data_IF_800487868607
#
_entry.id   IF_800487868607
#
_cell.length_a   1.000
_cell.length_b   1.000
_cell.length_c   1.000
_cell.angle_alpha   90.00
_cell.angle_beta   90.00
_cell.angle_gamma   90.00
#
_symmetry.space_group_name_H-M   'P 1'
#
loop_
_entity.id
_entity.type
_entity.pdbx_description
1 polymer ?
#
# COMPACT_ATOMS: atom_id res chain seq x y z
N UNK A 1 -6.13 -30.44 -8.63
CA UNK A 1 -5.08 -30.03 -8.86
C UNK A 1 -4.55 -28.65 -8.60
N UNK A 2 -3.93 -28.32 -8.22
CA UNK A 2 -3.09 -26.76 -7.66
C UNK A 2 -2.80 -26.21 -9.11
N UNK A 3 -3.71 -24.81 -8.43
CA UNK A 3 -3.13 -24.04 -9.64
C UNK A 3 -1.84 -23.05 -8.98
N UNK A 4 -1.04 -22.04 -10.65
CA UNK A 4 -0.10 -20.89 -10.00
C UNK A 4 -0.88 -20.03 -9.02
N UNK A 5 -1.74 -19.40 -9.58
CA UNK A 5 -2.24 -18.27 -8.69
C UNK A 5 -2.68 -18.89 -7.15
N UNK A 6 -2.99 -19.89 -6.92
CA UNK A 6 -3.06 -20.61 -5.61
C UNK A 6 -2.12 -21.16 -4.77
N UNK A 7 -1.16 -20.86 -5.75
CA UNK A 7 0.41 -21.26 -4.79
C UNK A 7 1.09 -19.74 -4.59
N UNK A 8 0.79 -18.63 -5.37
CA UNK A 8 1.57 -17.45 -5.77
C UNK A 8 0.58 -17.11 -4.32
N UNK A 9 -0.63 -16.64 -4.03
CA UNK A 9 -1.63 -16.23 -3.14
C UNK A 9 -1.30 -16.76 -1.68
N UNK A 10 -1.16 -18.18 -1.54
CA UNK A 10 -0.35 -18.50 -0.64
C UNK A 10 0.68 -18.35 -0.07
N UNK A 11 1.41 -18.64 -0.93
CA UNK A 11 3.37 -17.62 -0.86
C UNK A 11 2.82 -16.37 0.10
N UNK A 12 2.42 -15.23 -1.09
CA UNK A 12 2.32 -14.32 -0.29
C UNK A 12 1.56 -13.70 1.20
N UNK A 13 0.98 -15.00 1.25
CA UNK A 13 -0.04 -15.15 2.41
C UNK A 13 0.62 -15.07 3.53
N UNK A 14 1.74 -16.18 3.42
CA UNK A 14 2.32 -16.59 4.45
C UNK A 14 3.85 -16.26 4.84
N UNK A 15 3.72 -15.60 3.35
CA UNK A 15 5.08 -14.50 4.11
C UNK A 15 4.38 -13.08 4.47
N UNK A 16 3.59 -12.53 4.46
CA UNK A 16 3.10 -11.44 5.29
C UNK A 16 2.84 -12.33 6.90
N UNK A 17 3.14 -13.09 7.75
CA UNK A 17 3.20 -14.05 8.76
C UNK A 17 3.92 -13.60 9.54
N UNK A 18 4.19 -13.14 10.85
CA UNK A 18 4.72 -13.20 11.70
C UNK A 18 5.05 -14.85 12.47
N UNK A 19 6.44 -14.55 13.46
CA UNK A 19 6.63 -15.60 14.00
C UNK A 19 5.80 -16.60 14.55
N UNK A 20 5.24 -15.82 14.88
CA UNK A 20 3.80 -16.81 15.58
C UNK A 20 2.89 -16.71 14.87
N UNK A 21 2.03 -16.11 14.14
CA UNK A 21 1.50 -16.56 12.65
C UNK A 21 1.05 -17.67 12.09
N UNK A 22 2.91 -17.95 11.56
CA UNK A 22 3.44 -19.28 10.74
C UNK A 22 3.53 -20.00 11.66
N UNK A 23 3.41 -19.56 13.41
CA UNK A 23 4.04 -21.17 13.84
C UNK A 23 1.98 -21.80 14.51
N UNK A 24 1.04 -20.99 14.57
CA UNK A 24 -0.69 -20.74 14.38
C UNK A 24 -0.91 -21.57 13.20
N UNK A 25 -0.21 -21.24 12.02
CA UNK A 25 -0.64 -21.39 10.94
C UNK A 25 -0.42 -22.98 10.83
N UNK A 26 0.65 -23.75 11.16
CA UNK A 26 1.36 -24.98 10.73
C UNK A 26 1.04 -25.72 12.03
N UNK A 27 0.55 -25.41 13.25
CA UNK A 27 -0.09 -26.32 14.67
C UNK A 27 -1.06 -26.67 14.15
N UNK A 28 -1.95 -25.52 13.32
CA UNK A 28 -3.37 -25.93 12.93
C UNK A 28 -3.77 -26.48 11.42
N UNK A 29 -2.97 -26.62 11.20
CA UNK A 29 -2.39 -27.32 9.93
C UNK A 29 -2.85 -28.96 10.18
N UNK A 30 -1.83 -28.93 11.03
CA UNK A 30 -1.81 -30.49 11.54
C UNK A 30 -3.32 -30.77 12.36
N UNK A 31 -3.22 -29.99 13.67
CA UNK A 31 -4.88 -29.83 14.09
C UNK A 31 -5.82 -30.78 13.45
N UNK A 32 -5.84 -29.42 12.00
CA UNK A 32 -7.51 -30.25 11.27
C UNK A 32 -7.13 -30.97 9.92
N UNK A 33 -5.48 -31.45 9.86
CA UNK A 33 -5.30 -32.50 8.91
C UNK A 33 -5.86 -31.80 7.97
N UNK A 34 -4.89 -31.10 7.13
CA UNK A 34 -4.91 -30.59 5.95
C UNK A 34 -4.09 -30.44 5.01
N UNK A 35 -4.71 -31.22 3.67
CA UNK A 35 -3.91 -31.67 2.56
C UNK A 35 -4.73 -31.02 0.67
N UNK A 36 -5.14 -30.24 0.91
CA UNK A 36 -5.64 -29.20 -0.17
C UNK A 36 -4.86 -28.21 -0.53
N UNK A 37 -4.53 -27.82 -1.24
CA UNK A 37 -4.70 -25.96 -1.44
C UNK A 37 -5.90 -24.99 -0.93
N UNK A 38 -6.35 -25.28 -1.35
CA UNK A 38 -8.01 -24.94 -0.94
C UNK A 38 -8.55 -24.91 0.60
N UNK A 39 -8.06 -25.88 1.58
CA UNK A 39 -8.35 -26.06 2.32
C UNK A 39 -6.55 -25.14 3.42
N UNK A 40 -6.02 -24.82 2.81
CA UNK A 40 -4.63 -24.60 2.87
C UNK A 40 -5.06 -22.98 3.11
N UNK A 41 -5.94 -22.59 1.89
CA UNK A 41 -5.84 -20.74 1.86
C UNK A 41 -7.09 -20.73 2.91
N UNK A 42 -8.31 -21.52 3.27
CA UNK A 42 -8.78 -21.14 4.17
C UNK A 42 -8.58 -21.34 5.26
N UNK A 43 -7.38 -22.03 5.55
CA UNK A 43 -6.73 -21.91 6.61
C UNK A 43 -5.77 -20.21 7.07
N UNK A 44 -5.37 -20.34 5.67
CA UNK A 44 -4.49 -18.74 6.17
C UNK A 44 -5.13 -17.58 6.32
N UNK A 45 -6.33 -17.81 5.92
CA UNK A 45 -7.56 -16.80 6.55
C UNK A 45 -7.22 -16.55 7.98
N UNK A 46 -7.92 -17.67 8.85
CA UNK A 46 -8.19 -17.90 9.96
C UNK A 46 -7.50 -18.48 11.23
N UNK A 47 -6.22 -18.67 10.38
CA UNK A 47 -5.37 -19.47 11.29
C UNK A 47 -4.92 -18.78 12.45
N UNK A 48 -4.71 -17.13 12.92
CA UNK A 48 -4.77 -16.36 13.78
C UNK A 48 -6.12 -16.91 15.39
N UNK A 49 -6.75 -17.14 14.64
CA UNK A 49 -8.20 -17.83 15.52
C UNK A 49 -7.96 -18.58 16.51
N UNK A 50 -6.51 -19.39 16.12
CA UNK A 50 -6.08 -20.87 17.39
C UNK A 50 -5.08 -20.29 18.32
N UNK A 51 -5.26 -20.98 19.36
CA UNK A 51 -3.57 -20.38 20.32
C UNK A 51 -2.90 -21.86 20.09
N UNK A 52 -1.36 -21.08 19.89
CA UNK A 52 -0.62 -22.74 20.29
C UNK A 52 0.34 -22.03 21.55
N UNK A 53 0.56 -23.10 22.12
CA UNK A 53 1.81 -23.07 23.46
C UNK A 53 2.94 -23.88 23.15
N UNK A 54 3.95 -23.27 22.68
CA UNK A 54 5.51 -23.82 22.06
C UNK A 54 6.06 -23.88 23.46
N UNK A 55 6.08 -22.58 24.19
CA UNK A 55 6.80 -23.01 25.50
C UNK A 55 5.55 -22.66 26.88
N UNK A 56 6.16 -23.41 27.76
CA UNK A 56 5.08 -23.61 28.93
C UNK A 56 5.70 -22.85 30.28
N UNK A 57 6.88 -22.23 30.19
CA UNK A 57 8.30 -21.58 30.77
C UNK A 57 7.42 -20.06 30.95
N UNK A 58 6.57 -19.72 30.32
CA UNK A 58 6.09 -18.37 30.01
C UNK A 58 4.46 -18.05 30.15
N UNK A 59 3.48 -18.66 31.23
CA UNK A 59 2.08 -18.84 30.68
C UNK A 59 1.23 -17.30 30.95
N UNK A 60 2.41 -16.49 31.67
CA UNK A 60 1.61 -14.90 31.10
C UNK A 60 1.60 -14.35 29.75
N UNK A 61 2.87 -14.71 29.29
CA UNK A 61 2.79 -13.95 27.83
C UNK A 61 1.60 -15.36 26.81
N UNK A 62 1.65 -16.20 27.19
CA UNK A 62 0.91 -17.40 26.65
C UNK A 62 -1.17 -16.78 26.58
N UNK A 63 -0.91 -16.45 27.90
CA UNK A 63 -2.64 -15.81 28.68
C UNK A 63 -2.51 -14.67 27.83
N UNK A 64 -1.61 -13.68 27.47
CA UNK A 64 -2.49 -12.43 26.95
C UNK A 64 -2.38 -12.71 25.37
N UNK A 65 -1.28 -13.69 24.82
CA UNK A 65 -1.73 -13.80 23.41
C UNK A 65 -3.09 -14.45 23.32
N UNK A 66 -3.31 -15.64 23.92
CA UNK A 66 -4.41 -16.10 24.10
C UNK A 66 -5.85 -14.68 24.07
N UNK A 67 -6.17 -14.10 24.67
CA UNK A 67 -6.75 -13.10 25.03
C UNK A 67 -6.90 -11.98 24.22
N UNK A 68 -5.68 -11.84 23.36
CA UNK A 68 -5.64 -10.88 22.30
C UNK A 68 -6.45 -12.09 20.81
N UNK A 69 -6.09 -13.10 20.54
CA UNK A 69 -6.83 -13.92 19.70
C UNK A 69 -8.18 -14.29 19.57
N UNK A 70 -8.66 -13.89 21.15
CA UNK A 70 -10.01 -14.28 21.37
C UNK A 70 -10.97 -13.14 20.92
N UNK A 71 -10.44 -11.75 21.52
CA UNK A 71 -10.83 -10.60 22.11
C UNK A 71 -10.20 -9.63 20.63
N UNK A 72 -9.97 -9.75 19.88
CA UNK A 72 -9.15 -9.31 18.69
C UNK A 72 -7.80 -7.91 19.66
N UNK A 73 -8.32 -6.94 18.74
CA UNK A 73 -7.29 -5.50 19.78
C UNK A 73 -8.03 -5.35 20.77
N UNK A 74 -6.86 -5.08 21.67
CA UNK A 74 -6.88 -4.28 23.07
C UNK A 74 -6.21 -3.61 23.86
N UNK A 75 -6.89 -2.55 24.60
CA UNK A 75 -6.01 -1.57 25.14
C UNK A 75 -4.92 -2.43 25.45
N UNK A 76 -4.08 -1.08 25.25
CA UNK A 76 -2.46 -1.68 26.29
C UNK A 76 -2.83 -1.88 27.76
N UNK A 77 -3.25 -0.95 28.17
CA UNK A 77 -3.29 -0.99 29.77
C UNK A 77 -4.13 -2.24 30.25
N UNK A 78 -5.43 -2.73 29.67
CA UNK A 78 -6.10 -3.63 29.48
C UNK A 78 -5.05 -4.79 29.49
N UNK A 79 -4.29 -4.69 28.86
CA UNK A 79 -3.40 -6.42 28.70
C UNK A 79 -2.15 -5.99 29.57
N UNK A 80 -1.73 -4.82 29.81
CA UNK A 80 -0.69 -4.57 31.27
C UNK A 80 -1.15 -5.05 32.07
N UNK A 81 -2.89 -5.07 32.53
CA UNK A 81 -3.02 -5.58 34.11
C UNK A 81 -3.83 -6.71 34.21
N UNK A 82 -3.94 -7.66 32.82
CA UNK A 82 -4.69 -9.05 32.56
C UNK A 82 -3.76 -9.88 33.47
N UNK A 83 -4.37 -11.05 34.21
CA UNK A 83 -3.59 -11.89 34.68
C UNK A 83 -3.08 -12.97 33.84
N UNK A 84 -2.24 -12.90 32.76
CA UNK A 84 -2.01 -14.15 32.00
C UNK A 84 -1.80 -15.67 31.86
N UNK A 85 -1.12 -15.66 33.55
CA UNK A 85 -1.03 -16.90 33.70
C UNK A 85 -2.29 -17.40 34.05
N UNK A 86 -3.02 -16.85 34.93
CA UNK A 86 -4.28 -17.07 34.92
C UNK A 86 -5.55 -17.67 34.01
N UNK A 87 -5.41 -16.53 32.91
CA UNK A 87 -5.71 -16.48 31.59
C UNK A 87 -5.60 -17.89 30.49
N UNK A 88 -4.01 -17.79 30.64
CA UNK A 88 -3.53 -19.58 30.55
C UNK A 88 -3.97 -20.88 31.13
N UNK A 89 -4.19 -20.56 32.22
CA UNK A 89 -4.31 -21.96 33.01
C UNK A 89 -5.81 -22.42 32.81
N UNK A 90 -6.91 -21.22 32.60
CA UNK A 90 -8.45 -21.47 32.25
C UNK A 90 -8.42 -22.27 31.09
N UNK A 91 -7.62 -21.37 30.06
CA UNK A 91 -7.48 -22.04 28.51
C UNK A 91 -7.56 -23.95 28.60
N UNK A 92 -6.33 -23.91 29.50
CA UNK A 92 -5.79 -25.09 29.89
C UNK A 92 -6.51 -26.59 30.19
N UNK A 93 -7.40 -25.75 30.79
CA UNK A 93 -8.82 -26.38 31.96
C UNK A 93 -10.26 -26.20 31.43
N UNK A 94 -10.47 -25.79 30.21
CA UNK A 94 -11.65 -25.69 29.60
C UNK A 94 -11.54 -26.20 28.04
N UNK A 95 -10.44 -26.22 27.67
CA UNK A 95 -10.16 -26.88 26.36
C UNK A 95 -9.30 -28.04 26.15
N UNK A 96 -9.68 -28.91 25.32
CA UNK A 96 -8.56 -29.97 25.24
C UNK A 96 -7.59 -29.56 23.75
N UNK A 97 -6.36 -29.50 25.08
CA UNK A 97 -5.14 -29.49 23.79
C UNK A 97 -4.72 -30.42 22.80
N UNK A 98 -4.48 -30.26 21.53
CA UNK A 98 -4.20 -31.02 20.88
C UNK A 98 -2.46 -30.76 20.49
N UNK A 99 -1.91 -32.07 20.66
CA UNK A 99 -0.27 -32.09 20.29
C UNK A 99 0.11 -32.21 19.22
N UNK A 100 0.70 -31.50 18.68
CA UNK A 100 1.58 -31.08 17.19
C UNK A 100 2.39 -30.90 17.74
N UNK A 101 4.21 -31.12 16.11
CA UNK A 101 5.47 -30.96 15.92
C UNK A 101 5.46 -29.66 16.67
N UNK A 102 4.69 -28.57 16.70
CA UNK A 102 4.73 -27.21 16.50
C UNK A 102 4.13 -26.48 18.25
N UNK A 103 3.61 -27.69 18.97
CA UNK A 103 3.10 -27.19 20.62
C UNK A 103 2.18 -27.56 20.74
N UNK A 104 1.62 -27.54 21.61
CA UNK A 104 -0.17 -27.76 21.66
C UNK A 104 -1.14 -26.66 21.33
N UNK A 105 -2.06 -27.14 20.51
CA UNK A 105 -3.02 -26.37 19.98
C UNK A 105 -4.25 -26.20 21.04
N UNK A 106 -4.81 -24.85 20.60
CA UNK A 106 -6.36 -24.97 21.39
C UNK A 106 -6.99 -24.29 20.32
N UNK A 107 -8.36 -25.09 19.76
CA UNK A 107 -8.51 -24.44 18.48
C UNK A 107 -9.78 -23.48 19.03
N UNK A 108 -10.13 -22.88 20.25
CA UNK A 108 -10.97 -21.71 20.51
C UNK A 108 -12.35 -21.83 19.81
N UNK A 109 -12.22 -23.25 19.57
CA UNK A 109 -13.94 -23.69 18.84
C UNK A 109 -13.94 -22.86 17.77
N UNK A 110 -12.81 -22.68 16.86
CA UNK A 110 -12.34 -22.78 15.19
C UNK A 110 -13.23 -23.86 14.82
N UNK A 111 -14.12 -23.42 13.73
CA UNK A 111 -14.34 -24.58 12.70
C UNK A 111 -13.70 -24.11 10.94
N UNK A 112 -12.69 -25.10 10.52
CA UNK A 112 -13.00 -24.79 9.57
C UNK A 112 -13.67 -24.78 8.22
N UNK A 113 -14.05 -23.40 7.92
CA UNK A 113 -15.42 -23.56 7.25
C UNK A 113 -15.20 -23.38 5.64
N UNK A 114 -15.30 -23.81 4.45
CA UNK A 114 -14.62 -23.85 3.58
C UNK A 114 -15.52 -22.66 2.73
N UNK A 115 -14.75 -21.50 2.23
CA UNK A 115 -15.07 -20.38 2.34
C UNK A 115 -14.42 -20.16 0.75
N UNK A 116 -13.20 -20.61 0.36
CA UNK A 116 -12.69 -20.86 -0.71
C UNK A 116 -13.63 -21.28 -2.01
N UNK A 117 -13.98 -21.17 -2.85
CA UNK A 117 -15.03 -21.85 -3.78
C UNK A 117 -13.86 -22.69 -5.11
N UNK A 118 -12.60 -22.38 -4.69
CA UNK A 118 -11.79 -23.22 -5.97
C UNK A 118 -11.46 -22.25 -7.39
N UNK A 119 -12.14 -20.90 -7.10
CA UNK A 119 -12.48 -20.49 -8.62
C UNK A 119 -11.28 -18.54 -8.06
N UNK A 120 -11.89 -17.98 -6.86
CA UNK A 120 -11.97 -17.00 -6.75
C UNK A 120 -10.86 -16.68 -5.72
N UNK A 121 -10.02 -16.20 -5.94
CA UNK A 121 -9.07 -16.13 -4.45
C UNK A 121 -9.70 -15.15 -3.92
N UNK A 122 -9.32 -15.15 -2.43
CA UNK A 122 -9.67 -14.50 -1.41
C UNK A 122 -8.86 -13.09 -1.55
N UNK A 123 -9.36 -11.64 -1.17
CA UNK A 123 -8.04 -10.43 -1.13
C UNK A 123 -6.82 -11.19 -0.39
N UNK A 124 -5.36 -10.71 -0.44
CA UNK A 124 -4.36 -10.64 -0.02
C UNK A 124 -3.72 -9.63 0.45
N UNK A 125 -2.97 -9.70 1.57
CA UNK A 125 -2.40 -8.23 1.81
C UNK A 125 -1.81 -7.46 0.72
N UNK A 126 -1.64 -6.04 0.72
CA UNK A 126 -0.48 -5.46 -0.14
C UNK A 126 0.92 -5.95 0.24
N UNK A 127 1.50 -6.69 -0.65
CA UNK A 127 3.60 -6.70 -0.46
C UNK A 127 3.92 -5.33 -0.36
N UNK A 128 4.75 -4.83 0.29
CA UNK A 128 6.02 -3.37 0.07
C UNK A 128 6.12 -3.00 -1.37
N UNK A 129 5.84 -3.78 -2.09
CA UNK A 129 6.64 -3.81 -3.41
C UNK A 129 5.21 -3.47 -4.14
N UNK A 130 3.82 -3.61 -3.49
CA UNK A 130 2.79 -2.88 -4.19
C UNK A 130 2.22 -1.88 -4.03
N UNK A 131 2.11 -0.90 -5.15
CA UNK A 131 1.79 0.57 -5.23
C UNK A 131 -0.18 0.91 -4.69
N UNK A 132 -0.82 0.07 -5.46
CA UNK A 132 -2.08 -0.05 -5.76
C UNK A 132 -2.54 -1.49 -5.75
N UNK A 133 -3.85 -1.50 -4.99
CA UNK A 133 -4.64 -2.64 -5.21
C UNK A 133 -6.02 -2.37 -6.04
N UNK A 134 -6.35 -3.04 -6.91
CA UNK A 134 -8.04 -2.51 -7.77
C UNK A 134 -8.62 -3.90 -7.44
N UNK A 135 -10.15 -3.80 -7.23
CA UNK A 135 -11.06 -4.69 -6.74
C UNK A 135 -11.62 -5.01 -7.95
N UNK A 136 -12.01 -5.78 -8.43
CA UNK A 136 -12.86 -6.08 -9.57
C UNK A 136 -14.08 -6.56 -9.45
N UNK A 137 -15.11 -6.00 -9.31
CA UNK A 137 -16.61 -6.49 -9.33
C UNK A 137 -17.51 -6.34 -10.51
N UNK A 138 -17.99 -8.27 -10.69
CA UNK A 138 -18.65 -8.50 -11.45
C UNK A 138 -20.16 -7.81 -11.40
N UNK A 139 -20.27 -7.26 -12.98
CA UNK A 139 -21.82 -6.33 -13.18
C UNK A 139 -22.84 -7.66 -12.29
N UNK A 140 -23.57 -6.19 -11.25
CA UNK A 140 -25.04 -7.17 -10.53
C UNK A 140 -24.51 -8.31 -9.85
N UNK A 141 -23.30 -8.31 -9.56
CA UNK A 141 -22.51 -9.44 -8.56
C UNK A 141 -22.21 -8.95 -7.22
N UNK A 142 -23.52 -8.63 -5.98
CA UNK A 142 -22.50 -8.12 -4.88
C UNK A 142 -22.14 -8.84 -3.71
N UNK A 143 -21.69 -10.38 -4.25
CA UNK A 143 -21.23 -11.46 -3.61
C UNK A 143 -19.57 -10.77 -3.62
N UNK A 144 -19.00 -10.58 -2.29
CA UNK A 144 -17.59 -10.41 -2.38
C UNK A 144 -16.52 -11.29 -2.73
N UNK A 145 -17.37 -12.86 -2.49
CA UNK A 145 -16.56 -13.50 -2.55
C UNK A 145 -16.35 -14.36 -4.08
N UNK A 146 -17.05 -13.58 -4.96
CA UNK A 146 -17.15 -13.37 -6.74
C UNK A 146 -16.18 -12.72 -6.68
N UNK A 147 -15.69 -11.46 -6.21
CA UNK A 147 -14.85 -10.48 -6.58
C UNK A 147 -13.48 -10.67 -6.58
N UNK A 148 -12.35 -10.08 -7.58
CA UNK A 148 -10.76 -10.48 -7.49
C UNK A 148 -10.11 -9.09 -7.56
N UNK A 149 -9.17 -9.61 -7.00
CA UNK A 149 -8.20 -8.23 -6.72
C UNK A 149 -7.14 -8.36 -7.77
N UNK A 150 -6.37 -7.07 -8.40
CA UNK A 150 -5.04 -6.81 -9.03
C UNK A 150 -4.20 -6.32 -8.38
N UNK A 151 -2.98 -6.58 -7.45
CA UNK A 151 -2.12 -5.84 -6.84
C UNK A 151 -1.10 -5.23 -8.05
N UNK A 152 -0.92 -4.40 -8.12
CA UNK A 152 -0.01 -3.35 -9.23
C UNK A 152 1.46 -2.94 -8.45
N UNK A 153 2.76 -3.24 -8.97
CA UNK A 153 2.87 -4.00 -10.34
C UNK A 153 2.74 -5.34 -10.61
N UNK A 154 1.96 -5.43 -11.89
CA UNK A 154 1.57 -7.49 -11.82
C UNK A 154 2.36 -7.13 -13.58
N UNK A 155 2.17 -9.12 -13.55
CA UNK A 155 2.34 -9.41 -14.44
C UNK A 155 1.27 -9.81 -15.83
N UNK A 156 1.22 -9.09 -16.75
CA UNK A 156 0.07 -9.15 -17.38
C UNK A 156 -0.47 -10.10 -17.84
N UNK A 157 0.24 -11.41 -17.94
CA UNK A 157 -0.83 -12.92 -17.59
C UNK A 157 -1.73 -13.05 -16.21
N UNK A 158 -1.26 -12.28 -15.21
CA UNK A 158 -2.00 -12.51 -13.85
C UNK A 158 -3.19 -11.40 -14.06
N UNK A 159 -3.18 -10.41 -14.32
CA UNK A 159 -4.20 -9.56 -14.65
C UNK A 159 -5.07 -10.10 -15.43
N UNK A 160 -4.82 -10.76 -16.62
CA UNK A 160 -5.29 -11.10 -17.83
C UNK A 160 -6.26 -12.60 -16.32
N UNK A 161 -5.87 -13.59 -15.88
CA UNK A 161 -6.20 -14.69 -15.54
C UNK A 161 -7.38 -14.25 -14.15
N UNK A 162 -6.91 -12.90 -13.61
CA UNK A 162 -8.14 -12.69 -12.70
C UNK A 162 -9.39 -12.10 -13.29
N UNK A 163 -8.88 -11.58 -14.24
CA UNK A 163 -10.33 -10.75 -15.05
C UNK A 163 -11.39 -12.35 -15.93
N UNK A 164 -10.69 -13.28 -16.01
CA UNK A 164 -10.89 -14.66 -16.47
C UNK A 164 -11.70 -15.07 -15.23
N UNK A 165 -11.41 -15.57 -13.69
CA UNK A 165 -12.07 -15.75 -12.58
C UNK A 165 -13.19 -15.19 -12.10
N UNK A 166 -13.12 -13.62 -12.87
CA UNK A 166 -14.36 -12.76 -12.80
C UNK A 166 -15.68 -13.13 -14.04
N UNK A 167 -15.24 -14.24 -15.04
CA UNK A 167 -16.09 -14.87 -15.76
C UNK A 167 -16.27 -13.50 -17.14
N UNK A 168 -15.62 -12.36 -17.09
CA UNK A 168 -15.18 -11.90 -18.36
C UNK A 168 -14.64 -11.85 -19.67
N UNK A 169 -15.51 -12.40 -20.87
CA UNK A 169 -15.05 -12.29 -21.76
C UNK A 169 -14.90 -11.28 -22.38
N UNK A 170 -15.21 -10.26 -22.37
CA UNK A 170 -14.70 -8.88 -22.66
C UNK A 170 -14.95 -7.73 -21.96
N UNK A 171 -14.32 -6.52 -22.24
CA UNK A 171 -14.00 -6.01 -21.84
C UNK A 171 -15.53 -4.86 -21.92
N UNK A 172 -15.97 -4.63 -20.87
CA UNK A 172 -17.45 -4.29 -20.65
C UNK A 172 -18.08 -4.00 -19.49
N UNK A 173 -18.33 -5.20 -18.86
CA UNK A 173 -19.51 -5.26 -17.38
C UNK A 173 -18.67 -5.22 -16.61
N UNK A 174 -17.66 -4.54 -16.13
CA UNK A 174 -16.96 -4.83 -15.16
C UNK A 174 -16.76 -3.36 -13.94
N UNK A 175 -17.01 -3.46 -13.15
CA UNK A 175 -16.39 -2.31 -11.99
C UNK A 175 -15.46 -2.13 -11.55
N UNK A 176 -14.34 -1.37 -11.71
CA UNK A 176 -13.60 -1.53 -11.23
C UNK A 176 -13.06 -0.13 -10.15
N UNK A 177 -12.38 -0.53 -8.79
CA UNK A 177 -12.39 -0.15 -7.54
C UNK A 177 -11.24 0.30 -6.69
N UNK A 178 -10.65 1.32 -6.66
CA UNK A 178 -9.80 0.72 -5.42
C UNK A 178 -9.98 0.22 -3.87
N UNK A 179 -8.95 -0.94 -3.83
CA UNK A 179 -9.58 -1.58 -2.61
C UNK A 179 -8.43 -1.30 -1.64
N UNK A 180 -7.06 -0.90 -2.00
CA UNK A 180 -6.31 -0.23 -1.31
C UNK A 180 -4.96 0.59 -2.17
N UNK A 181 -4.23 1.36 -1.81
CA UNK A 181 -3.23 2.81 -2.48
C UNK A 181 -2.11 3.10 -1.46
N UNK A 182 -1.32 3.89 -2.03
CA UNK A 182 -0.24 4.12 -1.67
C UNK A 182 -0.04 5.45 -2.37
N UNK A 183 -0.97 5.97 -3.08
CA UNK A 183 -0.95 6.66 -3.26
C UNK A 183 -2.28 7.85 -2.50
N UNK A 184 -1.62 9.36 -2.77
CA UNK A 184 -2.51 10.28 -1.80
C UNK A 184 -3.71 10.76 -3.09
N UNK A 185 -4.52 11.17 -2.10
CA UNK A 185 -6.02 11.31 -2.48
C UNK A 185 -5.99 12.28 -3.29
N UNK A 186 -4.67 12.79 -4.27
CA UNK A 186 -4.85 13.81 -4.84
C UNK A 186 -4.65 13.41 -6.50
N UNK A 187 -3.59 12.34 -6.11
CA UNK A 187 -3.45 11.33 -7.53
C UNK A 187 -4.34 10.40 -7.36
N UNK A 188 -5.23 9.80 -6.60
CA UNK A 188 -6.22 8.88 -7.14
C UNK A 188 -7.13 9.40 -7.52
N UNK A 189 -7.40 11.12 -7.63
CA UNK A 189 -8.95 11.63 -7.91
C UNK A 189 -8.34 11.96 -9.73
N UNK A 190 -6.96 12.12 -9.66
CA UNK A 190 -6.20 12.18 -11.26
C UNK A 190 -6.78 11.18 -11.55
N UNK A 191 -6.33 9.89 -11.48
CA UNK A 191 -6.42 8.80 -11.88
C UNK A 191 -8.34 8.49 -13.17
N UNK A 192 -7.90 8.11 -13.87
CA UNK A 192 -9.60 7.75 -14.47
C UNK A 192 -9.41 6.16 -14.40
N UNK A 193 -9.76 5.52 -13.69
CA UNK A 193 -10.09 4.20 -13.52
C UNK A 193 -10.72 3.11 -14.52
N UNK A 194 -10.45 2.27 -16.02
CA UNK A 194 -10.97 1.51 -16.56
C UNK A 194 -10.34 0.19 -16.44
N UNK A 195 -11.34 -0.47 -16.26
CA UNK A 195 -10.41 -2.23 -17.01
C UNK A 195 -9.43 -2.40 -18.25
N UNK A 196 -9.49 -1.56 -18.98
CA UNK A 196 -8.89 -1.06 -20.13
C UNK A 196 -7.69 -0.70 -20.20
N UNK A 197 -7.40 0.07 -18.90
CA UNK A 197 -6.56 0.79 -18.53
C UNK A 197 -5.67 0.26 -17.48
N UNK A 198 -5.34 -1.17 -17.40
CA UNK A 198 -4.59 -1.64 -16.62
C UNK A 198 -2.95 -1.77 -17.08
N UNK A 199 -2.61 -1.84 -18.18
CA UNK A 199 -1.50 -1.36 -18.69
C UNK A 199 -0.97 -0.53 -18.21
N UNK A 200 -1.74 0.62 -18.60
CA UNK A 200 -0.80 1.99 -18.02
C UNK A 200 -1.21 1.85 -16.34
N UNK A 201 -1.67 1.73 -16.05
CA UNK A 201 -1.35 1.39 -14.41
C UNK A 201 -0.29 0.83 -13.76
N UNK A 202 -0.03 -0.17 -14.68
CA UNK A 202 0.91 -1.45 -14.34
C UNK A 202 2.55 -0.44 -14.73
N UNK A 203 2.71 0.55 -15.78
CA UNK A 203 4.00 1.27 -16.21
C UNK A 203 4.00 2.36 -14.95
N UNK A 204 2.64 3.00 -14.99
CA UNK A 204 2.43 3.38 -13.31
C UNK A 204 3.15 3.41 -12.32
N UNK A 205 2.57 2.22 -12.02
CA UNK A 205 3.13 1.39 -10.80
C UNK A 205 4.43 0.75 -10.81
N UNK A 206 5.03 0.70 -11.75
CA UNK A 206 6.46 0.69 -11.72
C UNK A 206 7.42 1.26 -11.96
N UNK A 207 6.92 2.46 -11.88
CA UNK A 207 7.75 3.82 -11.83
C UNK A 207 7.59 4.23 -10.52
N UNK A 208 6.95 4.04 -9.45
CA UNK A 208 6.57 4.22 -8.43
C UNK A 208 6.95 3.02 -7.29
N UNK A 209 7.17 2.33 -7.99
CA UNK A 209 7.73 1.00 -6.62
C UNK A 209 8.84 1.38 -5.80
N UNK A 210 10.09 2.22 -6.52
CA UNK A 210 10.89 2.73 -5.76
C UNK A 210 10.66 3.77 -4.48
N UNK A 211 9.60 4.14 -4.51
CA UNK A 211 9.13 5.19 -4.16
C UNK A 211 8.56 5.24 -2.92
N UNK A 212 9.42 6.37 -1.94
CA UNK A 212 9.23 5.82 -0.52
C UNK A 212 8.01 7.01 -0.02
N UNK A 213 7.91 7.35 1.44
CA UNK A 213 6.37 7.85 1.77
C UNK A 213 6.64 9.12 1.43
N UNK A 214 8.20 9.90 1.55
CA UNK A 214 8.28 11.43 0.92
C UNK A 214 8.00 11.53 -0.39
N UNK A 215 8.17 10.68 -1.30
CA UNK A 215 8.18 10.47 -3.08
C UNK A 215 6.55 10.26 -3.23
N UNK A 216 5.98 9.43 -2.43
CA UNK A 216 4.01 9.42 -2.66
C UNK A 216 3.60 10.65 -1.82
N UNK A 217 3.98 11.54 -0.97
CA UNK A 217 3.67 12.86 -0.49
C UNK A 217 4.32 13.76 -1.51
N UNK A 218 5.10 14.17 -1.76
CA UNK A 218 5.57 15.02 -3.47
C UNK A 218 5.04 14.66 -4.64
N UNK A 219 4.48 13.51 -4.97
CA UNK A 219 3.79 13.28 -6.07
C UNK A 219 2.46 14.05 -5.89
N UNK A 220 1.84 13.66 -4.68
CA UNK A 220 0.70 14.45 -4.06
C UNK A 220 0.54 15.80 -4.33
N UNK A 221 1.44 16.61 -3.57
CA UNK A 221 1.87 18.08 -4.09
C UNK A 221 1.83 18.34 -5.16
N UNK A 222 2.61 17.68 -6.27
CA UNK A 222 2.94 17.96 -7.67
C UNK A 222 1.35 17.95 -8.41
N UNK A 223 0.63 17.12 -8.14
CA UNK A 223 -0.44 16.32 -8.64
C UNK A 223 -1.53 17.74 -8.19
N UNK A 224 -1.38 18.28 -6.81
CA UNK A 224 -2.33 19.50 -6.50
C UNK A 224 -1.83 20.58 -7.29
N UNK A 225 -0.24 20.59 -7.53
CA UNK A 225 -0.25 21.89 -8.65
C UNK A 225 -0.36 21.93 -9.96
N UNK A 226 -0.50 21.01 -10.57
CA UNK A 226 -0.26 20.47 -12.32
C UNK A 226 -1.68 20.07 -12.58
N UNK A 227 -2.68 19.67 -11.58
CA UNK A 227 -3.69 18.84 -12.07
C UNK A 227 -3.91 18.13 -13.08
N UNK A 228 -2.86 17.18 -13.12
CA UNK A 228 -3.18 16.37 -14.19
C UNK A 228 -4.39 15.34 -14.55
N UNK A 229 -4.63 14.79 -15.48
CA UNK A 229 -5.88 14.20 -16.12
C UNK A 229 -5.54 13.28 -16.51
N UNK A 230 -6.07 12.26 -16.09
CA UNK A 230 -5.76 11.03 -16.38
C UNK A 230 -4.38 10.14 -16.18
N UNK A 231 -4.16 8.85 -16.25
CA UNK A 231 -2.85 7.65 -15.94
C UNK A 231 -1.60 8.65 -16.50
N UNK A 232 -1.53 9.05 -17.94
CA UNK A 232 -0.27 9.20 -18.31
C UNK A 232 0.19 10.51 -18.21
N UNK A 233 -0.68 11.64 -17.83
CA UNK A 233 -0.33 12.65 -16.89
C UNK A 233 0.24 12.56 -15.62
N UNK A 234 0.23 11.40 -14.76
CA UNK A 234 0.16 11.39 -13.57
C UNK A 234 1.64 10.35 -13.79
N UNK A 235 1.74 9.74 -14.65
CA UNK A 235 3.62 8.89 -14.77
C UNK A 235 3.94 10.06 -15.50
N UNK A 236 3.59 10.86 -16.23
CA UNK A 236 4.89 12.10 -16.93
C UNK A 236 5.37 12.47 -15.22
N UNK A 237 4.62 12.90 -14.58
CA UNK A 237 4.67 13.74 -13.33
C UNK A 237 5.96 12.93 -12.18
N UNK A 238 5.15 11.80 -11.99
CA UNK A 238 6.00 10.45 -11.16
C UNK A 238 7.77 10.32 -11.59
N UNK A 239 7.87 10.20 -13.62
CA UNK A 239 9.10 10.30 -13.39
C UNK A 239 9.97 11.33 -14.00
N UNK A 240 9.23 12.40 -13.25
CA UNK A 240 10.09 13.83 -13.76
C UNK A 240 10.02 14.28 -11.96
N UNK A 241 9.92 13.81 -11.16
CA UNK A 241 9.54 14.43 -9.78
C UNK A 241 11.01 15.59 -9.44
N UNK A 242 12.03 15.02 -9.76
CA UNK A 242 13.68 15.86 -9.57
C UNK A 242 13.48 16.85 -10.18
N UNK A 243 12.46 17.23 -11.17
CA UNK A 243 12.14 18.54 -11.38
C UNK A 243 10.99 19.46 -10.74
N UNK A 244 10.75 19.18 -9.46
CA UNK A 244 10.08 20.01 -8.41
C UNK A 244 10.83 19.92 -7.48
N UNK A 245 10.86 20.73 -6.82
CA UNK A 245 11.42 21.11 -5.40
C UNK A 245 10.07 20.95 -4.43
N UNK A 246 10.35 20.47 -3.23
CA UNK A 246 9.44 20.34 -2.31
C UNK A 246 9.60 20.35 -0.71
N UNK A 247 9.05 21.22 0.02
CA UNK A 247 9.02 21.12 1.24
C UNK A 247 8.26 20.66 2.03
N UNK A 248 8.19 19.63 2.93
CA UNK A 248 7.13 18.67 3.19
C UNK A 248 6.93 19.50 4.42
N UNK A 249 5.29 19.37 4.81
CA UNK A 249 4.92 19.68 6.10
C UNK A 249 4.80 21.40 6.44
N UNK A 250 5.24 22.15 4.91
CA UNK A 250 5.51 23.49 5.20
C UNK A 250 3.90 24.42 4.55
N UNK A 251 3.39 24.78 5.33
CA UNK A 251 1.92 25.52 4.67
C UNK A 251 2.15 27.05 4.87
N UNK A 252 2.91 27.07 5.79
CA UNK A 252 3.43 28.94 5.67
C UNK A 252 3.94 29.49 5.13
N UNK A 253 4.35 30.77 4.63
CA UNK A 253 5.90 31.79 4.09
C UNK A 253 7.10 31.77 5.33
N UNK A 254 6.48 31.89 6.56
CA UNK A 254 7.26 32.15 7.26
C UNK A 254 8.38 30.30 7.74
N UNK A 255 7.72 29.43 7.18
CA UNK A 255 7.97 27.92 7.77
C UNK A 255 8.66 27.68 6.54
N UNK A 256 8.43 28.03 5.53
CA UNK A 256 8.96 28.03 4.02
C UNK A 256 10.28 29.09 4.35
N UNK A 257 10.14 30.00 4.67
CA UNK A 257 11.74 30.64 4.71
C UNK A 257 12.27 30.50 6.23
N UNK A 258 11.80 29.40 7.01
CA UNK A 258 12.94 28.94 7.87
C UNK A 258 13.05 27.49 7.31
N UNK A 259 12.24 26.73 6.77
CA UNK A 259 13.12 25.18 5.98
C UNK A 259 13.92 25.55 5.03
N UNK A 260 14.37 27.04 4.31
CA UNK A 260 14.68 27.63 3.39
C UNK A 260 16.39 27.63 3.79
N UNK A 261 16.35 28.17 5.12
CA UNK A 261 17.21 28.64 5.99
C UNK A 261 18.27 27.95 6.14
N UNK A 262 17.63 26.84 7.47
CA UNK A 262 17.51 26.09 8.27
C UNK A 262 17.69 24.37 7.59
N UNK A 263 17.28 24.04 6.87
CA UNK A 263 17.02 22.68 6.58
C UNK A 263 17.23 22.35 5.08
N UNK A 264 17.42 23.58 3.92
CA UNK A 264 17.10 22.99 2.96
C UNK A 264 18.45 22.66 2.11
N UNK A 265 19.70 22.91 3.28
CA UNK A 265 21.22 22.86 2.65
C UNK A 265 21.57 24.00 1.61
N UNK A 266 21.07 24.65 1.69
CA UNK A 266 21.12 25.92 0.54
C UNK A 266 22.20 27.07 1.04
N UNK A 267 22.19 27.04 2.39
CA UNK A 267 22.86 28.15 3.11
C UNK A 267 23.71 27.58 4.19
N UNK A 268 24.51 28.33 4.68
CA UNK A 268 25.52 28.09 6.16
C UNK A 268 24.00 28.92 7.22
N UNK A 269 23.71 27.98 8.25
CA UNK A 269 23.11 28.40 8.90
C UNK A 269 23.42 28.54 10.09
N UNK A 270 23.27 29.51 11.18
CA UNK A 270 24.19 29.98 12.46
C UNK A 270 22.86 29.80 13.47
N UNK A 271 22.49 29.10 14.20
CA UNK A 271 21.29 29.17 15.62
C UNK A 271 21.86 30.42 16.06
N UNK A 272 23.02 30.88 16.42
CA UNK A 272 22.93 32.43 17.24
C UNK A 272 22.32 33.50 16.68
N UNK A 273 21.93 33.42 15.14
CA UNK A 273 21.40 34.44 14.55
C UNK A 273 20.44 33.96 14.10
N UNK A 274 19.39 33.02 14.74
CA UNK A 274 17.94 32.08 14.63
C UNK A 274 17.18 33.95 14.48
N UNK A 275 16.91 34.84 15.89
CA UNK A 275 16.24 35.40 16.12
C UNK A 275 16.20 37.06 15.57
N UNK A 276 17.03 36.87 14.74
CA UNK A 276 17.94 37.99 13.47
C UNK A 276 17.05 37.64 11.94
N UNK A 277 16.79 36.48 11.65
CA UNK A 277 16.60 36.12 9.98
C UNK A 277 14.94 36.51 10.30
N UNK A 278 14.23 37.28 9.18
CA UNK A 278 12.69 37.38 9.27
C UNK A 278 12.48 36.52 8.19
N UNK A 279 11.82 34.74 8.57
CA UNK A 279 12.03 34.24 8.06
C UNK A 279 10.63 34.15 6.86
N UNK A 280 9.34 34.84 7.61
CA UNK A 280 7.92 35.30 6.95
C UNK A 280 8.54 36.51 5.83
N UNK A 281 9.25 37.30 5.91
CA UNK A 281 9.89 38.61 4.36
C UNK A 281 10.94 37.40 3.30
N UNK A 282 11.55 36.62 3.98
CA UNK A 282 12.19 35.75 3.16
C UNK A 282 11.41 34.72 2.32
N UNK A 283 10.48 34.10 2.85
CA UNK A 283 9.66 33.02 2.37
C UNK A 283 8.23 33.46 1.10
N UNK A 284 8.19 34.89 1.97
CA UNK A 284 7.36 35.56 0.32
C UNK A 284 7.76 35.60 -0.63
N UNK A 285 8.96 36.06 -0.60
CA UNK A 285 9.84 36.58 -1.58
C UNK A 285 10.20 35.27 -2.50
N UNK A 286 10.60 34.50 -2.02
CA UNK A 286 10.85 33.27 -2.72
C UNK A 286 9.60 32.36 -3.42
N UNK A 287 8.81 32.27 -2.89
CA UNK A 287 7.25 31.96 -3.12
C UNK A 287 6.68 32.90 -4.56
N UNK A 288 6.79 34.32 -4.01
CA UNK A 288 7.32 35.01 -5.33
C UNK A 288 7.82 34.77 -6.70
N UNK A 289 8.93 34.46 -6.53
CA UNK A 289 9.98 34.02 -7.58
C UNK A 289 9.90 32.86 -8.09
N UNK A 290 9.35 31.92 -7.14
CA UNK A 290 9.15 30.42 -8.16
C UNK A 290 7.49 29.68 -8.19
N UNK A 291 7.12 30.54 -7.79
CA UNK A 291 5.56 30.54 -8.58
C UNK A 291 5.07 28.66 -8.10
N UNK A 292 5.17 29.02 -6.59
CA UNK A 292 4.87 27.73 -6.09
C UNK A 292 3.92 27.63 -5.35
N UNK A 293 2.75 26.69 -4.86
CA UNK A 293 1.99 26.60 -3.99
C UNK A 293 1.67 25.34 -2.96
N UNK A 294 1.08 26.02 -2.05
CA UNK A 294 0.54 25.36 -0.35
C UNK A 294 0.25 24.54 -0.83
N UNK A 295 0.06 22.77 -0.08
CA UNK A 295 -0.76 21.91 -0.58
C UNK A 295 -1.03 21.21 0.85
N UNK A 296 -1.60 20.27 1.38
CA UNK A 296 -1.80 19.36 2.36
C UNK A 296 -0.28 18.27 2.62
N UNK A 297 0.43 18.57 1.95
CA UNK A 297 1.63 17.66 2.00
C UNK A 297 2.93 18.49 2.37
N UNK A 298 2.63 19.51 2.13
CA UNK A 298 3.73 21.11 2.13
C UNK A 298 3.55 21.79 0.97
N UNK A 299 4.97 22.59 0.96
CA UNK A 299 5.20 23.45 0.07
C UNK A 299 6.00 22.78 -1.27
N UNK A 300 5.07 23.29 -2.94
CA UNK A 300 5.79 22.36 -4.19
C UNK A 300 5.83 23.61 -5.04
N UNK A 301 7.20 23.51 -5.45
CA UNK A 301 7.34 24.38 -6.89
C UNK A 301 7.85 23.42 -8.01
N UNK A 302 7.75 24.22 -9.44
CA UNK A 302 8.24 23.54 -10.41
C UNK A 302 9.32 24.39 -11.16
N UNK A 303 10.28 23.85 -11.09
CA UNK A 303 11.80 24.94 -11.90
C UNK A 303 12.26 23.54 -13.15
N UNK A 304 11.61 23.11 -13.72
CA UNK A 304 11.74 22.57 -15.10
C UNK A 304 11.61 23.36 -16.14
N UNK A 305 12.44 22.70 -17.32
CA UNK A 305 12.23 23.67 -18.30
C UNK A 305 11.33 24.28 -19.42
N UNK A 306 10.12 22.98 -19.32
CA UNK A 306 9.09 22.90 -20.18
C UNK A 306 8.16 23.18 -19.79
N UNK A 307 6.78 23.75 -19.84
CA UNK A 307 5.49 24.23 -19.26
C UNK A 307 5.38 22.28 -18.49
N UNK A 308 4.40 23.01 -17.84
CA UNK A 308 4.04 21.81 -17.01
C UNK A 308 2.51 20.84 -18.16
N UNK A 309 2.28 21.58 -19.14
CA UNK A 309 1.51 21.25 -20.00
C UNK A 309 2.21 20.30 -20.78
N UNK A 310 3.35 20.87 -21.09
CA UNK A 310 4.31 20.14 -22.12
C UNK A 310 5.12 18.74 -21.15
N UNK A 311 5.11 18.80 -20.05
CA UNK A 311 5.57 17.53 -19.39
C UNK A 311 4.84 16.69 -19.37
N UNK A 312 3.12 16.80 -19.15
CA UNK A 312 1.90 15.95 -19.34
C UNK A 312 2.22 15.29 -20.12
N UNK A 313 2.63 16.11 -21.35
CA UNK A 313 1.95 15.46 -22.75
C UNK A 313 3.30 13.98 -23.09
N UNK A 314 4.50 14.21 -22.33
CA UNK A 314 5.41 13.73 -22.40
C UNK A 314 6.33 14.09 -23.33
N UNK A 315 6.65 15.19 -23.90
CA UNK A 315 7.08 16.14 -24.44
C UNK A 315 8.42 16.01 -23.47
N UNK A 316 10.02 15.71 -24.28
CA UNK A 316 10.79 15.78 -23.67
C UNK A 316 12.00 17.26 -23.90
N UNK A 317 12.81 17.66 -23.27
CA UNK A 317 13.44 18.64 -23.28
C UNK A 317 14.41 18.44 -24.95
N UNK A 318 14.43 17.35 -25.21
CA UNK A 318 15.02 16.89 -26.91
C UNK A 318 14.39 17.04 -27.97
N UNK A 319 13.05 16.67 -27.66
CA UNK A 319 12.03 17.14 -29.00
C UNK A 319 11.85 18.48 -28.72
N UNK A 320 11.86 19.25 -27.98
CA UNK A 320 11.71 20.32 -28.36
C UNK A 320 12.77 21.26 -28.92
N UNK A 321 14.30 20.92 -28.70
CA UNK A 321 15.19 21.57 -29.03
C UNK A 321 15.32 21.34 -30.58
N UNK A 322 14.62 19.85 -30.91
CA UNK A 322 14.77 19.20 -32.33
C UNK A 322 13.75 20.17 -33.45
N UNK A 323 12.69 20.19 -32.51
CA UNK A 323 11.34 21.04 -33.38
C UNK A 323 11.68 22.31 -33.28
N UNK A 324 12.98 23.24 -32.52
CA UNK A 324 12.93 24.78 -33.04
C UNK A 324 14.06 24.50 -33.68
N UNK A 325 14.92 23.61 -33.58
CA UNK A 325 15.79 24.03 -34.93
C UNK A 325 15.75 23.65 -36.02
N UNK A 326 14.20 22.39 -36.36
CA UNK A 326 13.96 22.35 -37.21
C UNK A 326 12.83 23.60 -37.73
N UNK A 327 12.16 24.20 -36.68
CA UNK A 327 11.86 25.44 -37.10
C UNK A 327 12.84 26.63 -38.09
N UNK A 328 13.85 26.86 -37.59
CA UNK A 328 15.16 27.87 -37.62
C UNK A 328 15.52 27.47 -39.37
N UNK A 329 15.89 25.83 -39.31
CA UNK A 329 16.26 25.88 -40.55
C UNK A 329 15.74 25.78 -42.04
N UNK A 330 14.05 25.58 -41.52
CA UNK A 330 12.92 25.81 -42.73
C UNK A 330 12.68 27.20 -42.98
N UNK A 331 13.62 28.19 -42.42
CA UNK A 331 13.09 30.32 -42.53
C UNK A 331 14.54 30.69 -43.51
#
# INVERSE_FOLDING_TARGET
MVSVDELDWLGKQLESFDRYELLQFNAAAERFDISSAGEMIDLALRSREVTVISDFNDLDKVGKRHYLTVHGASNPEELDNLDGTETARLLMSEQQGHITPYGVVYDNTMKLERTYDGKHLPQSWMNENCVMELEIVPENDKDVRHHDWIQFPTDPLKAERALLRVGIPALGKVEVQFSDSRFPDEVVRALDIRIGCYYQLNELSQVCTGFQEHDFAKLGAVCHLAKPEGIESVRQLAENLDQFDFAPDVHTPEEYGQYMIQQSGRYEYDENLAEFYNYEEYGIKRILQEDGVFTDYGYVSYHGTLTLEELMQGNTAESHQQEQEAKMEGM
#
